data_IF_917581933754
#
_entry.id   IF_917581933754
#
_cell.length_a   1.000
_cell.length_b   1.000
_cell.length_c   1.000
_cell.angle_alpha   90.00
_cell.angle_beta   90.00
_cell.angle_gamma   90.00
#
_symmetry.space_group_name_H-M   'P 1'
#
loop_
_entity.id
_entity.type
_entity.pdbx_description
1 polymer ?
#
# COMPACT_ATOMS: atom_id res chain seq x y z
N UNK A 1 42.36 -41.57 2.07
CA UNK A 1 41.15 -40.64 1.87
C UNK A 1 41.77 -39.12 2.31
N UNK A 2 41.54 -38.13 1.04
CA UNK A 2 42.09 -36.78 1.04
C UNK A 2 40.91 -36.45 1.74
N UNK A 3 40.83 -35.86 3.03
CA UNK A 3 40.27 -34.90 3.69
C UNK A 3 40.20 -33.75 2.96
N UNK A 4 39.25 -33.65 2.19
CA UNK A 4 39.00 -32.32 1.54
C UNK A 4 39.27 -31.28 2.84
N UNK A 5 39.74 -29.96 3.57
CA UNK A 5 39.88 -29.10 4.03
C UNK A 5 39.50 -28.01 3.16
N UNK A 6 37.59 -28.13 3.27
CA UNK A 6 36.60 -27.02 2.29
C UNK A 6 35.56 -26.90 3.19
N UNK A 7 35.17 -27.61 3.81
CA UNK A 7 33.87 -27.18 5.14
C UNK A 7 34.19 -26.83 6.45
N UNK A 8 34.83 -25.72 6.60
CA UNK A 8 34.59 -25.29 8.13
C UNK A 8 33.21 -24.07 7.65
N UNK A 9 32.39 -25.04 7.75
CA UNK A 9 31.04 -24.64 7.56
C UNK A 9 31.05 -23.91 9.17
N UNK A 10 30.73 -22.43 8.76
CA UNK A 10 30.02 -21.90 10.17
C UNK A 10 28.97 -22.31 11.01
N UNK A 11 29.91 -22.79 12.11
CA UNK A 11 28.60 -23.61 13.27
C UNK A 11 27.60 -22.42 13.83
N UNK A 12 26.44 -22.76 13.02
CA UNK A 12 25.58 -22.23 13.40
C UNK A 12 25.12 -21.65 15.12
N UNK A 13 25.21 -20.61 14.76
CA UNK A 13 24.89 -19.79 16.48
C UNK A 13 23.62 -19.88 17.11
N UNK A 14 23.69 -21.08 18.13
CA UNK A 14 22.07 -21.41 18.71
C UNK A 14 22.19 -20.22 19.65
N UNK A 15 23.02 -19.92 20.34
CA UNK A 15 22.43 -18.65 21.43
C UNK A 15 21.75 -17.48 20.16
N UNK A 16 22.61 -16.92 18.93
CA UNK A 16 21.54 -15.72 18.01
C UNK A 16 20.21 -16.51 17.93
N UNK A 17 19.87 -17.79 17.48
CA UNK A 17 18.74 -18.43 16.92
C UNK A 17 17.57 -18.20 18.52
N UNK A 18 18.29 -18.30 19.58
CA UNK A 18 17.59 -18.09 20.92
C UNK A 18 17.85 -16.93 21.70
N UNK A 19 18.18 -15.83 21.34
CA UNK A 19 18.24 -14.44 22.39
C UNK A 19 16.69 -14.12 22.13
N UNK A 20 15.93 -14.30 20.98
CA UNK A 20 14.52 -13.47 21.03
C UNK A 20 13.56 -14.52 21.15
N UNK A 21 13.91 -15.66 21.36
CA UNK A 21 12.82 -16.59 21.98
C UNK A 21 12.68 -16.51 23.29
N UNK A 22 11.53 -16.69 23.83
CA UNK A 22 10.65 -16.21 25.12
C UNK A 22 11.26 -17.47 26.01
N UNK A 23 11.39 -17.13 27.51
CA UNK A 23 11.72 -17.83 28.86
C UNK A 23 10.55 -19.09 28.53
N UNK A 24 10.76 -19.79 28.74
CA UNK A 24 10.09 -21.44 28.55
C UNK A 24 10.08 -22.07 27.52
N UNK A 25 10.79 -21.68 26.71
CA UNK A 25 10.87 -22.25 25.38
C UNK A 25 12.02 -23.63 25.22
N UNK A 26 10.67 -24.81 24.83
CA UNK A 26 11.16 -25.93 25.12
C UNK A 26 11.71 -26.53 24.42
N UNK A 27 12.92 -27.08 25.16
CA UNK A 27 14.44 -27.64 23.91
C UNK A 27 14.72 -29.13 24.91
N UNK A 28 15.77 -29.33 24.03
CA UNK A 28 15.76 -31.32 25.07
C UNK A 28 17.83 -31.14 24.92
N UNK A 29 17.71 -31.59 25.77
CA UNK A 29 19.55 -32.14 26.23
C UNK A 29 19.68 -33.61 25.94
N UNK A 30 20.29 -33.63 24.34
CA UNK A 30 20.44 -35.29 24.14
C UNK A 30 21.81 -36.14 25.08
N UNK A 31 22.55 -35.43 25.98
CA UNK A 31 23.07 -36.08 26.75
C UNK A 31 22.29 -36.50 28.03
N UNK A 32 21.78 -35.79 28.58
CA UNK A 32 20.70 -36.45 30.02
C UNK A 32 19.72 -37.27 29.35
N UNK A 33 19.04 -36.76 28.29
CA UNK A 33 18.01 -37.39 27.66
C UNK A 33 16.65 -36.91 28.52
N UNK A 34 16.77 -35.56 28.68
CA UNK A 34 15.61 -34.73 28.70
C UNK A 34 15.05 -33.48 28.34
N UNK A 35 13.93 -33.00 28.46
CA UNK A 35 13.69 -31.72 28.03
C UNK A 35 13.45 -30.64 29.35
N UNK A 36 14.48 -29.63 28.61
CA UNK A 36 14.54 -28.35 29.18
C UNK A 36 14.06 -26.99 28.47
N UNK A 37 13.60 -26.46 29.48
CA UNK A 37 13.19 -24.94 29.13
C UNK A 37 14.03 -23.87 29.48
N UNK A 38 14.56 -23.16 27.91
CA UNK A 38 14.76 -22.21 27.91
C UNK A 38 14.91 -20.81 29.13
N UNK A 39 15.62 -20.47 30.28
CA UNK A 39 15.50 -19.73 31.06
C UNK A 39 16.04 -18.23 30.31
N UNK A 40 17.60 -18.02 29.96
CA UNK A 40 18.01 -16.94 29.11
C UNK A 40 19.09 -16.99 28.23
N UNK A 41 19.07 -16.32 27.02
CA UNK A 41 20.47 -16.28 27.07
C UNK A 41 21.29 -14.98 27.64
N UNK A 42 23.15 -15.22 27.75
CA UNK A 42 23.71 -14.22 28.28
C UNK A 42 24.51 -14.06 28.04
N UNK A 43 25.63 -12.79 27.72
CA UNK A 43 27.02 -12.56 27.38
C UNK A 43 27.95 -11.75 27.97
N UNK A 44 28.71 -12.36 28.58
CA UNK A 44 29.98 -11.94 29.55
C UNK A 44 31.34 -11.58 28.71
N UNK A 45 31.96 -10.90 29.01
CA UNK A 45 33.45 -10.77 28.37
C UNK A 45 34.22 -12.43 28.03
N UNK A 46 33.54 -13.07 29.43
CA UNK A 46 34.01 -14.53 28.81
C UNK A 46 33.53 -15.39 27.65
N UNK A 47 32.74 -14.86 26.98
CA UNK A 47 31.45 -15.40 25.96
C UNK A 47 30.08 -15.32 26.22
N UNK A 48 29.28 -15.86 25.44
CA UNK A 48 27.60 -15.93 24.92
C UNK A 48 27.44 -17.83 25.99
N UNK A 49 26.49 -17.52 26.51
CA UNK A 49 25.84 -18.76 27.21
C UNK A 49 24.39 -18.86 27.15
N UNK A 50 23.91 -19.91 27.14
CA UNK A 50 22.28 -20.37 27.12
C UNK A 50 22.10 -21.09 28.48
N UNK A 51 21.64 -20.83 29.23
CA UNK A 51 21.10 -21.16 30.53
C UNK A 51 19.54 -21.60 30.42
N UNK A 52 19.22 -23.19 30.51
CA UNK A 52 17.89 -23.78 30.62
C UNK A 52 17.92 -24.49 32.22
N UNK A 53 16.29 -24.82 31.98
CA UNK A 53 16.53 -25.44 33.56
C UNK A 53 15.58 -26.84 32.99
N UNK A 54 15.15 -27.44 34.46
CA UNK A 54 14.20 -28.46 34.34
C UNK A 54 14.17 -29.03 35.35
N UNK A 55 12.52 -28.79 35.90
CA UNK A 55 11.76 -29.05 37.21
C UNK A 55 11.39 -30.52 37.48
N UNK A 56 11.90 -31.23 38.07
CA UNK A 56 11.72 -32.61 38.31
C UNK A 56 10.21 -32.65 38.74
N UNK A 57 9.65 -34.17 39.15
CA UNK A 57 8.60 -34.80 39.28
C UNK A 57 8.13 -34.38 41.09
N UNK A 58 9.31 -33.96 41.79
CA UNK A 58 9.56 -33.60 42.96
C UNK A 58 9.60 -31.94 43.04
N UNK A 59 9.37 -31.32 42.50
CA UNK A 59 9.35 -29.73 41.75
C UNK A 59 10.92 -29.29 42.43
N UNK A 60 11.94 -29.97 42.51
CA UNK A 60 12.99 -29.16 42.04
C UNK A 60 13.40 -28.98 40.86
N UNK A 61 14.20 -27.37 41.14
CA UNK A 61 14.62 -26.96 39.79
C UNK A 61 16.00 -27.43 39.39
N UNK A 62 16.31 -27.82 38.50
CA UNK A 62 18.04 -27.80 37.97
C UNK A 62 18.65 -27.08 36.63
N UNK A 63 19.11 -26.51 37.13
CA UNK A 63 20.04 -25.39 36.39
C UNK A 63 21.28 -25.79 35.07
N UNK A 64 20.90 -25.89 33.68
CA UNK A 64 22.00 -26.42 32.55
C UNK A 64 22.39 -25.08 31.84
N UNK A 65 23.57 -25.27 31.84
CA UNK A 65 24.46 -24.19 30.88
C UNK A 65 24.95 -24.44 30.09
N UNK A 66 25.24 -23.90 29.00
CA UNK A 66 25.42 -24.43 27.54
C UNK A 66 26.01 -23.73 26.28
N UNK A 67 27.05 -23.92 25.91
CA UNK A 67 28.04 -22.68 25.14
C UNK A 67 27.07 -22.14 23.83
N UNK A 68 27.18 -21.16 23.70
CA UNK A 68 26.53 -20.94 22.27
C UNK A 68 26.21 -21.50 21.20
N UNK A 69 26.79 -22.44 21.13
CA UNK A 69 26.59 -23.57 19.82
C UNK A 69 25.72 -24.47 20.53
N UNK A 70 25.24 -24.77 21.75
CA UNK A 70 24.40 -25.81 22.13
C UNK A 70 25.64 -26.96 22.53
N UNK A 71 27.08 -27.13 23.01
CA UNK A 71 27.83 -27.49 23.44
C UNK A 71 27.64 -27.91 24.84
N UNK A 72 28.70 -28.01 25.79
CA UNK A 72 29.02 -28.32 26.86
C UNK A 72 29.63 -26.93 26.80
N UNK A 73 29.27 -26.19 28.12
CA UNK A 73 29.66 -24.64 28.31
C UNK A 73 31.41 -24.85 28.07
N UNK A 74 32.01 -25.60 28.17
CA UNK A 74 33.46 -25.47 28.20
C UNK A 74 33.76 -26.06 27.18
N UNK A 75 33.40 -26.95 26.00
CA UNK A 75 33.63 -27.32 24.96
C UNK A 75 32.86 -27.28 24.12
N UNK A 76 33.62 -25.98 23.27
CA UNK A 76 33.28 -25.73 21.74
C UNK A 76 33.44 -26.48 20.63
N UNK A 77 34.25 -27.45 20.93
CA UNK A 77 34.41 -28.48 19.69
C UNK A 77 33.80 -29.35 20.29
N UNK A 78 33.18 -29.88 20.54
CA UNK A 78 32.35 -30.75 21.57
C UNK A 78 30.74 -31.19 20.45
N UNK A 79 30.48 -32.00 21.13
CA UNK A 79 29.14 -32.24 20.64
C UNK A 79 27.75 -31.31 20.45
N UNK A 80 27.16 -31.46 19.94
CA UNK A 80 26.12 -30.22 20.00
C UNK A 80 24.81 -31.10 21.30
N UNK A 81 24.52 -30.81 22.41
CA UNK A 81 24.10 -31.84 23.19
C UNK A 81 22.70 -30.97 22.96
N UNK A 82 22.50 -29.50 22.99
CA UNK A 82 21.37 -28.80 22.97
C UNK A 82 20.57 -28.72 21.50
N UNK A 83 19.12 -29.40 21.81
CA UNK A 83 18.92 -29.44 20.44
C UNK A 83 17.71 -28.76 19.94
N UNK A 84 16.74 -28.58 19.26
CA UNK A 84 15.35 -27.68 19.27
C UNK A 84 13.90 -28.87 19.81
N UNK A 85 14.09 -30.26 19.70
CA UNK A 85 13.78 -31.19 20.00
C UNK A 85 14.01 -32.69 20.03
N UNK A 86 13.67 -33.24 20.79
CA UNK A 86 14.14 -35.37 20.73
C UNK A 86 14.28 -35.75 18.86
N UNK A 87 13.25 -35.06 18.37
CA UNK A 87 12.83 -35.38 17.13
C UNK A 87 13.22 -34.40 16.31
N UNK A 88 13.83 -33.04 16.61
CA UNK A 88 13.77 -31.59 15.46
C UNK A 88 15.23 -31.37 15.99
N UNK A 89 15.94 -31.68 15.04
CA UNK A 89 17.65 -31.54 15.28
C UNK A 89 17.70 -30.24 14.80
N UNK A 90 17.42 -29.75 13.82
CA UNK A 90 17.73 -28.74 12.78
C UNK A 90 17.59 -27.65 12.92
N UNK A 91 18.67 -26.54 13.58
CA UNK A 91 18.17 -25.26 13.99
C UNK A 91 17.80 -24.55 12.93
N UNK A 92 18.74 -24.28 11.67
CA UNK A 92 18.01 -23.79 11.15
C UNK A 92 16.63 -23.30 10.35
N UNK A 93 16.19 -24.72 10.73
CA UNK A 93 14.45 -24.97 10.69
C UNK A 93 13.70 -24.22 11.88
N UNK A 94 14.36 -24.68 13.09
CA UNK A 94 14.15 -23.87 14.47
C UNK A 94 14.20 -22.39 14.45
N UNK A 95 14.82 -22.06 13.55
CA UNK A 95 15.00 -20.20 13.17
C UNK A 95 14.32 -20.13 12.35
N UNK A 96 13.38 -20.41 11.78
CA UNK A 96 12.19 -20.28 11.08
C UNK A 96 11.07 -18.73 12.25
N UNK A 97 10.76 -17.89 11.07
CA UNK A 97 9.87 -17.39 12.05
C UNK A 97 8.43 -16.61 11.42
N UNK A 98 7.45 -15.82 11.96
CA UNK A 98 6.51 -15.80 11.32
C UNK A 98 6.48 -14.84 9.83
N UNK A 99 6.01 -15.04 8.69
CA UNK A 99 6.47 -14.35 7.72
C UNK A 99 7.43 -15.17 6.51
N UNK A 100 8.11 -16.17 7.47
CA UNK A 100 9.31 -16.59 6.30
C UNK A 100 8.22 -17.78 5.34
N UNK A 101 9.00 -17.60 4.09
CA UNK A 101 8.51 -18.19 3.01
C UNK A 101 9.41 -19.99 2.89
N UNK A 102 8.14 -20.91 2.73
CA UNK A 102 8.72 -22.17 3.11
C UNK A 102 8.55 -22.67 1.22
N UNK A 103 8.63 -24.13 1.33
CA UNK A 103 8.95 -24.24 -0.10
C UNK A 103 9.19 -26.21 0.31
N UNK A 104 8.66 -27.10 -0.45
CA UNK A 104 9.13 -29.04 -0.12
C UNK A 104 9.49 -28.83 -1.66
N UNK A 105 10.02 -29.97 -1.54
CA UNK A 105 10.48 -30.67 -2.69
C UNK A 105 9.90 -31.01 -4.10
N UNK A 106 8.06 -30.82 -3.74
CA UNK A 106 6.99 -31.05 -4.90
C UNK A 106 6.80 -29.50 -5.37
N UNK A 107 7.45 -28.35 -4.80
CA UNK A 107 7.33 -27.17 -5.32
C UNK A 107 5.30 -26.42 -4.49
N UNK A 108 5.40 -27.44 -3.34
CA UNK A 108 4.30 -26.62 -2.60
C UNK A 108 4.97 -25.61 -1.80
N UNK A 109 4.57 -24.05 -2.03
CA UNK A 109 5.09 -23.37 -1.09
C UNK A 109 3.91 -22.78 0.05
N UNK A 110 4.03 -21.73 0.98
CA UNK A 110 3.58 -21.25 2.40
C UNK A 110 4.40 -20.59 2.86
N UNK A 111 3.85 -19.83 3.40
CA UNK A 111 3.88 -19.10 4.53
C UNK A 111 4.30 -19.24 6.21
N UNK A 112 5.24 -19.43 7.01
CA UNK A 112 5.30 -19.99 8.52
C UNK A 112 4.46 -19.00 9.20
N UNK A 113 3.75 -19.31 9.71
CA UNK A 113 2.70 -18.85 10.71
C UNK A 113 3.03 -18.53 12.27
N UNK A 114 3.40 -20.33 12.35
CA UNK A 114 3.38 -20.24 14.11
C UNK A 114 3.96 -22.42 14.20
N UNK A 115 4.62 -22.44 15.06
CA UNK A 115 4.45 -24.27 15.38
C UNK A 115 3.70 -24.62 15.36
N UNK A 116 3.38 -26.05 15.59
CA UNK A 116 2.03 -26.86 15.74
C UNK A 116 2.09 -27.31 16.65
N UNK A 117 2.97 -27.39 17.43
CA UNK A 117 3.68 -28.47 18.36
C UNK A 117 5.06 -27.69 18.74
N UNK A 118 5.46 -28.41 20.64
CA UNK A 118 6.54 -27.93 20.84
C UNK A 118 7.47 -28.48 20.34
N UNK A 119 7.07 -29.87 19.75
CA UNK A 119 8.77 -30.97 19.61
C UNK A 119 8.76 -30.50 18.13
N UNK A 120 7.80 -29.43 17.76
CA UNK A 120 9.30 -28.56 16.23
C UNK A 120 8.91 -29.39 15.22
N UNK A 121 8.12 -30.64 15.27
CA UNK A 121 7.98 -31.29 14.16
C UNK A 121 6.90 -31.27 13.07
N UNK A 122 6.03 -30.18 13.40
CA UNK A 122 5.08 -29.98 12.65
C UNK A 122 4.76 -28.12 13.11
N UNK A 123 4.34 -27.40 12.04
CA UNK A 123 4.09 -26.11 12.00
C UNK A 123 2.84 -25.46 10.97
N UNK A 124 1.96 -24.36 11.52
CA UNK A 124 1.10 -23.88 10.76
C UNK A 124 1.60 -22.84 9.72
N UNK A 125 1.05 -22.91 8.50
CA UNK A 125 1.33 -22.01 7.38
C UNK A 125 -0.01 -21.40 6.76
N UNK A 126 -0.07 -20.05 5.96
CA UNK A 126 -0.89 -19.71 5.37
C UNK A 126 -0.28 -19.94 3.79
N UNK A 127 -1.76 -18.91 2.92
CA UNK A 127 -1.19 -19.07 1.94
C UNK A 127 -0.53 -19.64 0.93
N UNK A 128 -1.05 -21.10 0.69
CA UNK A 128 -0.33 -21.91 -0.06
C UNK A 128 -0.62 -22.01 -1.31
N UNK A 129 0.00 -22.48 -2.12
CA UNK A 129 -0.35 -22.95 -3.65
C UNK A 129 -0.61 -24.23 -3.44
N UNK A 130 -1.67 -24.91 -3.36
CA UNK A 130 -2.22 -25.66 -3.07
C UNK A 130 -3.11 -25.88 -3.84
N UNK A 131 -4.25 -26.46 -5.10
CA UNK A 131 -5.08 -26.73 -6.11
C UNK A 131 -6.08 -25.91 -5.70
N UNK A 132 -6.97 -25.86 -4.38
CA UNK A 132 -7.70 -24.50 -4.40
C UNK A 132 -7.29 -23.50 -4.21
N UNK A 133 -6.31 -22.93 -4.25
CA UNK A 133 -5.57 -21.40 -3.69
C UNK A 133 -5.12 -21.27 -2.50
N UNK A 134 -5.15 -19.87 -2.08
CA UNK A 134 -4.10 -19.56 -0.64
C UNK A 134 -4.64 -19.89 0.42
N UNK A 135 -4.76 -21.30 0.79
CA UNK A 135 -5.92 -21.73 2.12
C UNK A 135 -4.48 -21.80 3.26
N UNK A 136 -4.93 -21.93 4.36
CA UNK A 136 -3.92 -22.05 5.31
C UNK A 136 -3.40 -24.01 5.49
N UNK A 137 -2.04 -23.69 5.82
CA UNK A 137 -1.38 -25.30 6.00
C UNK A 137 -1.75 -25.32 7.16
N UNK A 138 -2.09 -26.58 7.97
CA UNK A 138 -2.25 -26.93 9.48
C UNK A 138 -1.41 -28.44 9.36
N UNK A 139 -0.49 -27.95 10.55
CA UNK A 139 0.12 -29.38 10.83
C UNK A 139 1.55 -30.02 9.82
N UNK A 140 2.27 -29.23 8.96
CA UNK A 140 2.82 -30.04 7.81
C UNK A 140 3.93 -29.83 8.38
N UNK A 141 4.89 -31.02 7.59
CA UNK A 141 5.87 -31.80 8.51
C UNK A 141 6.63 -30.99 8.22
N UNK A 142 7.85 -30.51 8.91
CA UNK A 142 8.84 -29.30 9.45
C UNK A 142 10.13 -29.88 8.22
N UNK A 143 9.91 -31.23 8.77
CA UNK A 143 11.35 -32.12 7.66
C UNK A 143 11.24 -31.56 6.13
N UNK A 144 9.96 -31.57 5.63
CA UNK A 144 9.62 -32.19 4.11
C UNK A 144 9.73 -30.68 3.56
N UNK A 145 10.36 -29.63 4.69
CA UNK A 145 10.25 -28.51 4.04
C UNK A 145 11.67 -27.40 4.38
N UNK A 146 11.67 -26.66 3.17
CA UNK A 146 13.18 -25.40 3.87
C UNK A 146 12.64 -23.78 3.29
N UNK A 147 13.70 -23.32 4.25
CA UNK A 147 13.20 -21.94 3.52
C UNK A 147 13.48 -21.19 2.44
N UNK A 148 12.91 -20.77 1.91
CA UNK A 148 13.06 -20.36 0.12
C UNK A 148 13.45 -19.07 0.43
N UNK A 149 14.66 -19.07 -1.03
CA UNK A 149 15.35 -17.70 -0.91
C UNK A 149 14.67 -16.78 -1.28
N UNK A 150 15.20 -15.10 -0.66
CA UNK A 150 14.20 -14.50 -0.88
C UNK A 150 14.30 -13.54 -2.46
N UNK A 151 15.08 -14.04 -3.21
CA UNK A 151 14.54 -13.42 -4.59
C UNK A 151 13.53 -14.22 -4.96
N UNK A 152 13.22 -15.68 -4.93
CA UNK A 152 12.36 -16.45 -5.49
C UNK A 152 11.21 -16.09 -4.81
N UNK A 153 11.32 -15.80 -3.38
CA UNK A 153 10.33 -15.36 -2.35
C UNK A 153 9.62 -14.38 -2.92
N UNK A 154 9.84 -13.49 -3.45
CA UNK A 154 9.44 -12.02 -4.47
C UNK A 154 8.02 -12.67 -5.48
N UNK A 155 8.18 -13.40 -6.20
CA UNK A 155 7.24 -13.75 -6.78
C UNK A 155 6.11 -14.32 -6.72
N UNK A 156 6.09 -15.42 -5.06
CA UNK A 156 5.48 -15.71 -4.75
C UNK A 156 4.61 -15.03 -3.68
N UNK A 157 4.97 -13.92 -2.98
CA UNK A 157 3.96 -13.07 -2.62
C UNK A 157 2.98 -12.49 -3.55
N UNK A 158 3.77 -11.75 -4.62
CA UNK A 158 2.91 -10.98 -5.74
C UNK A 158 1.84 -11.66 -6.34
N UNK A 159 1.64 -12.96 -6.72
CA UNK A 159 0.56 -13.20 -6.94
C UNK A 159 -0.09 -13.97 -6.04
N UNK A 160 0.41 -13.80 -4.62
CA UNK A 160 -0.42 -13.81 -3.25
C UNK A 160 -1.58 -12.48 -3.70
N UNK A 161 -0.91 -11.32 -3.69
CA UNK A 161 -1.48 -9.97 -3.82
C UNK A 161 -2.03 -10.00 -4.94
N UNK A 162 -2.03 -10.07 -5.98
CA UNK A 162 -2.72 -10.81 -6.83
C UNK A 162 -4.19 -10.91 -7.36
N UNK A 163 -4.01 -12.04 -6.63
CA UNK A 163 -5.19 -12.88 -6.32
C UNK A 163 -5.74 -12.23 -5.29
N UNK A 164 -5.20 -11.87 -4.27
CA UNK A 164 -6.23 -11.98 -2.74
C UNK A 164 -6.89 -10.08 -3.30
N UNK A 165 -5.94 -9.10 -4.05
CA UNK A 165 -6.29 -7.87 -4.09
C UNK A 165 -6.10 -7.38 -3.01
N UNK A 166 -4.75 -7.03 -3.05
CA UNK A 166 -4.19 -6.17 -1.66
C UNK A 166 -2.26 -6.53 -1.38
N UNK A 167 -2.13 -5.86 -0.20
CA UNK A 167 -0.24 -5.85 0.01
C UNK A 167 -0.38 -6.58 0.97
N UNK A 168 0.38 -7.66 1.02
CA UNK A 168 0.49 -8.73 2.55
C UNK A 168 1.68 -8.38 3.32
N UNK A 169 0.67 -8.16 4.45
CA UNK A 169 1.84 -8.05 5.55
C UNK A 169 2.43 -8.84 5.70
N UNK A 170 3.78 -9.06 5.71
CA UNK A 170 4.63 -10.50 6.25
C UNK A 170 4.66 -10.59 7.92
N UNK A 171 4.52 -9.77 8.27
CA UNK A 171 4.20 -9.46 9.95
C UNK A 171 2.75 -10.18 10.68
N UNK A 172 1.92 -9.57 10.28
CA UNK A 172 0.55 -9.75 10.41
C UNK A 172 -0.08 -11.33 9.96
N UNK A 173 0.12 -10.94 8.38
CA UNK A 173 -0.34 -12.32 7.86
C UNK A 173 -1.14 -11.95 6.97
N UNK A 174 -1.89 -10.85 7.11
CA UNK A 174 -3.26 -10.03 6.99
C UNK A 174 -2.88 -9.30 5.44
N UNK A 175 -3.86 -9.26 4.66
CA UNK A 175 -4.24 -8.73 3.21
C UNK A 175 -4.70 -7.13 3.72
N UNK A 176 -4.00 -6.28 3.44
CA UNK A 176 -4.25 -4.71 3.51
C UNK A 176 -4.69 -4.38 2.16
N UNK A 177 -6.08 -4.85 2.36
CA UNK A 177 -7.26 -4.13 0.91
C UNK A 177 -6.79 -2.40 0.81
N UNK A 178 -6.28 -2.57 -0.62
CA UNK A 178 -5.80 -1.19 -1.14
C UNK A 178 -7.46 -0.48 -1.11
N UNK A 179 -7.40 1.00 -1.61
CA UNK A 179 -8.39 1.52 -1.21
C UNK A 179 -9.34 1.23 -3.14
N UNK A 180 -10.41 0.95 -2.27
CA UNK A 180 -10.80 0.88 -3.49
C UNK A 180 -12.33 2.00 -4.12
N UNK A 181 -10.97 2.66 -4.91
CA UNK A 181 -11.75 4.18 -5.78
C UNK A 181 -13.45 4.28 -5.88
N UNK A 182 -13.94 5.18 -5.51
CA UNK A 182 -15.64 5.60 -6.25
C UNK A 182 -15.22 6.26 -7.66
N UNK A 183 -16.41 6.73 -8.08
CA UNK A 183 -16.40 7.39 -8.91
C UNK A 183 -16.62 8.64 -7.94
N UNK A 184 -15.28 9.76 -8.68
CA UNK A 184 -15.54 11.04 -7.67
C UNK A 184 -14.33 11.51 -6.61
N UNK A 185 -14.15 10.10 -6.70
CA UNK A 185 -12.54 10.31 -5.70
C UNK A 185 -11.58 10.52 -6.44
N UNK A 186 -11.06 11.57 -5.37
CA UNK A 186 -9.43 12.27 -6.50
C UNK A 186 -8.05 11.54 -6.19
N UNK A 187 -7.82 10.80 -6.76
CA UNK A 187 -6.57 9.47 -6.85
C UNK A 187 -4.96 10.56 -7.28
N UNK A 188 -3.84 10.04 -6.67
CA UNK A 188 -2.57 9.97 -7.20
C UNK A 188 -1.79 8.98 -7.40
N UNK A 189 -1.75 9.21 -8.53
CA UNK A 189 -0.80 8.06 -9.23
C UNK A 189 0.46 8.39 -9.91
N UNK A 190 1.16 7.38 -9.36
CA UNK A 190 2.92 7.67 -9.47
C UNK A 190 3.41 6.51 -10.88
N UNK A 191 3.86 6.92 -11.28
CA UNK A 191 4.40 6.21 -12.74
C UNK A 191 6.36 6.16 -12.39
N UNK A 192 6.70 6.72 -11.40
CA UNK A 192 8.40 6.77 -11.44
C UNK A 192 8.72 8.00 -12.02
N UNK A 193 8.34 8.04 -12.75
CA UNK A 193 8.87 9.76 -14.20
C UNK A 193 7.92 10.35 -13.94
N UNK A 194 6.42 10.12 -13.75
CA UNK A 194 5.65 11.11 -13.72
C UNK A 194 4.48 11.06 -12.75
N UNK A 195 3.90 11.85 -12.03
CA UNK A 195 3.23 11.93 -11.23
C UNK A 195 1.95 12.47 -11.67
N UNK A 196 0.50 12.19 -11.25
CA UNK A 196 -0.63 12.54 -11.57
C UNK A 196 -1.27 12.61 -10.42
N UNK A 197 -2.36 13.48 -10.79
CA UNK A 197 -3.85 13.64 -9.75
C UNK A 197 -4.72 13.74 -10.79
N UNK A 198 -6.31 12.97 -10.42
CA UNK A 198 -7.13 12.81 -10.98
C UNK A 198 -8.39 12.86 -10.37
N UNK A 199 -9.27 12.59 -11.35
CA UNK A 199 -11.01 12.49 -10.38
C UNK A 199 -11.47 11.24 -11.44
N UNK A 200 -11.36 10.36 -10.52
CA UNK A 200 -12.02 8.32 -10.62
C UNK A 200 -13.40 9.10 -11.41
N UNK A 201 -13.77 8.53 -12.65
CA UNK A 201 -14.42 7.90 -13.07
C UNK A 201 -15.46 7.02 -13.36
N UNK A 202 -14.64 5.64 -13.56
CA UNK A 202 -14.89 4.72 -13.55
C UNK A 202 -13.67 3.81 -13.35
N UNK A 203 -14.07 2.06 -12.94
CA UNK A 203 -13.06 1.20 -13.16
C UNK A 203 -12.86 0.59 -14.74
N UNK A 204 -11.76 0.12 -14.88
CA UNK A 204 -11.14 -0.40 -16.28
C UNK A 204 -11.80 -1.87 -16.35
N UNK A 205 -12.73 -2.30 -17.37
CA UNK A 205 -13.14 -3.78 -17.80
C UNK A 205 -11.60 -4.68 -17.89
N UNK A 206 -10.42 -4.58 -18.43
CA UNK A 206 -9.43 -5.04 -18.89
C UNK A 206 -8.59 -5.28 -17.88
N UNK A 207 -8.14 -4.50 -17.23
CA UNK A 207 -7.14 -5.25 -16.09
C UNK A 207 -7.62 -3.71 -14.81
N UNK A 208 -6.83 -3.93 -14.02
CA UNK A 208 -7.14 -3.17 -12.53
C UNK A 208 -6.29 -1.52 -12.69
N UNK A 209 -7.45 -1.05 -12.88
CA UNK A 209 -6.95 0.25 -12.93
C UNK A 209 -8.76 1.06 -13.21
N UNK A 210 -8.15 2.52 -13.25
CA UNK A 210 -8.85 3.54 -13.39
C UNK A 210 -9.05 4.29 -14.53
N UNK A 211 -10.20 4.77 -14.60
CA UNK A 211 -10.64 5.60 -15.92
C UNK A 211 -10.86 7.12 -15.28
N UNK A 212 -10.16 8.16 -15.97
CA UNK A 212 -10.38 9.86 -15.69
C UNK A 212 -10.27 10.22 -17.01
N UNK A 213 -11.52 11.71 -16.71
CA UNK A 213 -11.65 12.02 -18.09
C UNK A 213 -10.88 13.62 -17.40
N UNK A 214 -10.10 13.44 -16.59
CA UNK A 214 -9.29 14.99 -15.97
C UNK A 214 -8.11 14.44 -15.08
N UNK A 215 -7.29 14.73 -15.24
CA UNK A 215 -5.84 14.44 -14.52
C UNK A 215 -5.06 15.93 -14.76
N UNK A 216 -4.40 16.12 -13.96
CA UNK A 216 -3.42 16.78 -13.81
C UNK A 216 -2.36 16.27 -13.89
N UNK A 217 -0.81 16.29 -14.83
CA UNK A 217 0.42 16.16 -14.32
C UNK A 217 1.01 17.09 -13.48
N UNK A 218 1.59 16.63 -12.17
CA UNK A 218 2.22 17.13 -11.07
C UNK A 218 3.43 18.11 -11.76
N UNK A 219 4.24 17.46 -12.43
CA UNK A 219 5.47 17.47 -12.63
C UNK A 219 5.38 19.04 -13.44
N UNK A 220 5.01 18.75 -14.61
CA UNK A 220 4.47 20.05 -15.93
C UNK A 220 3.17 21.06 -15.82
N UNK A 221 2.65 20.86 -14.67
CA UNK A 221 1.03 21.34 -14.01
C UNK A 221 0.75 21.63 -15.01
N UNK A 222 0.34 20.32 -16.25
CA UNK A 222 -0.66 20.53 -17.42
C UNK A 222 -1.99 20.03 -16.76
N UNK A 223 -2.50 20.67 -17.25
CA UNK A 223 -3.82 19.86 -17.26
C UNK A 223 -4.65 19.46 -18.25
N UNK A 224 -5.37 17.92 -18.08
CA UNK A 224 -5.80 17.49 -19.56
C UNK A 224 -7.25 17.14 -18.88
N UNK A 225 -8.22 17.67 -20.03
CA UNK A 225 -10.04 17.34 -19.70
C UNK A 225 -10.25 17.19 -20.96
N UNK A 226 -11.21 15.98 -20.84
CA UNK A 226 -12.33 15.93 -22.28
C UNK A 226 -11.47 14.56 -22.19
N UNK A 227 -10.33 14.07 -22.50
CA UNK A 227 -9.84 12.88 -23.17
C UNK A 227 -10.19 11.44 -21.63
N UNK A 228 -10.32 10.67 -22.25
CA UNK A 228 -10.52 9.35 -21.66
C UNK A 228 -8.97 8.52 -21.24
N UNK A 229 -8.58 8.93 -20.26
CA UNK A 229 -7.40 8.31 -19.45
C UNK A 229 -7.51 7.34 -19.10
N UNK A 230 -6.62 5.89 -18.63
CA UNK A 230 -6.59 5.01 -17.85
C UNK A 230 -5.44 4.59 -16.99
N UNK A 231 -5.57 4.86 -15.57
CA UNK A 231 -4.69 4.51 -14.69
C UNK A 231 -4.77 3.18 -14.39
N UNK A 232 -3.56 2.41 -14.90
CA UNK A 232 -3.48 0.80 -14.94
C UNK A 232 -2.69 0.93 -13.35
N UNK A 233 -3.01 -0.24 -12.69
CA UNK A 233 -2.26 -0.88 -11.32
C UNK A 233 -0.81 -1.04 -11.21
N UNK A 234 -0.98 -2.38 -12.23
CA UNK A 234 0.40 -2.77 -12.84
C UNK A 234 1.12 -1.77 -13.23
N UNK A 235 1.16 -0.67 -14.32
CA UNK A 235 2.28 0.32 -14.63
C UNK A 235 2.70 1.22 -13.19
N UNK A 236 1.85 1.55 -11.92
CA UNK A 236 2.51 2.36 -11.33
C UNK A 236 3.03 1.78 -10.25
N UNK A 237 4.19 2.55 -9.34
CA UNK A 237 4.51 2.33 -8.47
C UNK A 237 3.83 2.72 -7.13
N UNK A 238 2.91 3.56 -7.26
CA UNK A 238 2.26 3.78 -6.30
C UNK A 238 0.89 4.60 -6.59
N UNK A 239 -0.50 4.14 -6.18
CA UNK A 239 -2.08 4.50 -6.29
C UNK A 239 -2.65 4.63 -4.58
N UNK A 240 -2.98 5.38 -4.22
CA UNK A 240 -4.19 6.25 -3.17
C UNK A 240 -4.55 7.41 -3.38
N UNK A 241 -5.39 7.67 -2.46
CA UNK A 241 -6.03 8.61 -2.45
C UNK A 241 -5.32 10.48 -2.48
N UNK A 242 -5.45 11.18 -3.10
CA UNK A 242 -4.70 12.34 -3.40
C UNK A 242 -4.88 13.50 -1.78
N UNK A 243 -3.87 13.74 -1.51
CA UNK A 243 -3.50 14.96 0.11
C UNK A 243 -4.36 15.70 -0.29
N UNK A 244 -4.50 16.89 0.51
CA UNK A 244 -5.42 18.20 0.28
C UNK A 244 -4.37 19.41 -0.82
N UNK A 245 -2.83 19.07 -0.41
CA UNK A 245 -2.27 19.79 -1.30
C UNK A 245 -2.30 19.27 -2.44
N UNK A 246 -2.40 18.27 -2.86
CA UNK A 246 -2.59 17.46 -4.44
C UNK A 246 -3.83 17.58 -5.15
N UNK A 247 -5.32 17.88 -4.43
CA UNK A 247 -6.16 18.22 -4.21
C UNK A 247 -6.20 19.43 -4.94
N UNK A 248 -5.65 20.63 -4.03
CA UNK A 248 -5.63 22.15 -4.22
C UNK A 248 -5.41 22.32 -5.41
N UNK A 249 -4.01 21.75 -6.08
CA UNK A 249 -2.94 22.09 -7.39
C UNK A 249 -4.13 21.76 -8.52
N UNK A 250 -4.99 20.62 -8.48
CA UNK A 250 -6.03 20.01 -9.39
C UNK A 250 -7.04 21.14 -9.69
N UNK A 251 -7.57 21.69 -8.16
CA UNK A 251 -8.54 22.72 -8.23
C UNK A 251 -7.98 24.12 -8.90
N UNK A 252 -6.76 24.79 -8.44
CA UNK A 252 -6.27 25.71 -9.02
C UNK A 252 -5.74 25.91 -10.32
N UNK A 253 -5.42 24.74 -10.64
CA UNK A 253 -5.59 24.40 -12.36
C UNK A 253 -7.13 24.19 -13.07
N UNK A 254 -7.63 23.52 -12.67
CA UNK A 254 -9.26 24.03 -13.05
C UNK A 254 -10.00 24.83 -12.90
N UNK A 255 -9.77 26.24 -11.96
CA UNK A 255 -10.04 27.39 -11.87
C UNK A 255 -9.20 28.36 -13.08
N UNK A 256 -7.55 28.49 -13.20
CA UNK A 256 -7.06 29.00 -13.96
C UNK A 256 -8.01 29.03 -15.39
N UNK A 257 -8.54 27.59 -16.10
CA UNK A 257 -9.34 27.10 -17.52
C UNK A 257 -10.66 27.56 -16.57
N UNK A 258 -11.28 28.94 -15.80
CA UNK A 258 -12.59 29.29 -15.37
C UNK A 258 -13.72 28.28 -15.29
N UNK A 259 -12.80 26.72 -14.48
CA UNK A 259 -13.51 25.54 -14.36
C UNK A 259 -13.73 25.52 -13.14
N UNK A 260 -14.92 24.53 -12.19
CA UNK A 260 -14.77 23.93 -11.04
C UNK A 260 -15.18 22.61 -11.15
N UNK A 261 -15.15 21.59 -10.23
CA UNK A 261 -15.74 20.39 -9.73
C UNK A 261 -16.66 20.62 -9.07
N UNK A 262 -17.96 20.29 -9.27
CA UNK A 262 -19.25 19.81 -8.53
C UNK A 262 -18.94 18.17 -8.41
N UNK A 263 -18.48 18.40 -7.05
CA UNK A 263 -18.31 16.98 -5.98
C UNK A 263 -20.05 16.35 -6.00
N UNK A 264 -20.97 16.91 -6.31
CA UNK A 264 -22.20 16.54 -5.63
C UNK A 264 -22.85 15.86 -7.52
N UNK A 265 -22.70 16.19 -7.92
CA UNK A 265 -22.85 16.29 -9.62
C UNK A 265 -21.67 15.06 -10.44
N UNK A 266 -20.61 15.51 -9.84
CA UNK A 266 -19.61 14.43 -10.17
C UNK A 266 -18.79 14.78 -11.59
N UNK A 267 -19.56 16.10 -12.20
CA UNK A 267 -18.65 16.58 -12.99
C UNK A 267 -17.63 18.47 -12.74
N UNK A 268 -17.69 18.64 -14.24
CA UNK A 268 -16.92 19.49 -14.44
C UNK A 268 -17.91 20.78 -14.77
N UNK A 269 -17.97 21.97 -14.40
CA UNK A 269 -18.86 23.13 -14.49
C UNK A 269 -18.13 24.17 -14.53
N UNK A 270 -18.70 25.10 -15.40
CA UNK A 270 -18.09 26.58 -16.09
C UNK A 270 -17.86 27.27 -14.44
N UNK A 271 -16.81 28.12 -14.09
CA UNK A 271 -16.93 29.17 -13.13
C UNK A 271 -17.68 30.10 -13.70
N UNK A 272 -18.55 31.04 -13.15
CA UNK A 272 -19.83 32.29 -13.53
C UNK A 272 -18.31 33.19 -13.84
N UNK A 273 -18.42 34.26 -14.71
CA UNK A 273 -16.51 34.49 -14.45
C UNK A 273 -17.19 35.58 -13.31
N UNK A 274 -16.53 36.18 -12.40
CA UNK A 274 -16.50 36.84 -11.32
C UNK A 274 -16.43 37.97 -12.18
N UNK A 275 -17.85 39.23 -12.67
CA UNK A 275 -17.48 40.20 -13.77
C UNK A 275 -17.75 41.29 -12.46
N UNK A 276 -16.76 41.92 -11.82
CA UNK A 276 -16.99 42.83 -11.27
C UNK A 276 -17.70 44.37 -12.05
N UNK A 277 -18.62 44.15 -12.09
CA UNK A 277 -19.17 45.77 -12.66
C UNK A 277 -19.65 46.80 -12.26
N UNK A 278 -19.36 48.24 -12.24
CA UNK A 278 -19.41 49.49 -11.40
C UNK A 278 -20.93 50.04 -12.09
N UNK A 279 -21.20 50.75 -11.58
CA UNK A 279 -22.51 51.73 -12.01
C UNK A 279 -22.03 52.59 -12.82
N UNK A 280 -22.95 52.65 -14.20
CA UNK A 280 -22.75 53.27 -15.46
C UNK A 280 -22.08 52.57 -16.15
N UNK A 281 -21.49 51.44 -16.19
CA UNK A 281 -20.62 50.66 -17.32
C UNK A 281 -21.07 49.72 -18.18
N UNK A 282 -20.77 50.00 -19.22
CA UNK A 282 -21.84 49.44 -20.64
C UNK A 282 -21.74 47.59 -20.74
N UNK A 283 -23.30 47.27 -20.60
CA UNK A 283 -23.44 46.31 -20.68
C UNK A 283 -24.31 45.76 -21.22
N UNK A 284 -23.98 44.37 -21.68
CA UNK A 284 -25.53 43.47 -22.30
C UNK A 284 -25.69 42.78 -21.53
N UNK A 285 -27.32 42.73 -21.80
CA UNK A 285 -28.27 42.12 -20.97
C UNK A 285 -29.33 41.49 -21.72
N UNK A 286 -29.75 40.12 -21.04
CA UNK A 286 -31.58 39.43 -21.82
C UNK A 286 -31.78 38.39 -20.58
N UNK A 287 -32.99 38.30 -20.77
CA UNK A 287 -33.98 36.89 -19.42
C UNK A 287 -32.91 36.01 -19.82
N UNK A 288 -33.89 35.67 -21.68
CA UNK A 288 -33.27 33.98 -21.79
C UNK A 288 -32.44 33.53 -22.91
N UNK A 289 -31.59 32.49 -23.54
CA UNK A 289 -30.79 32.40 -24.88
C UNK A 289 -31.69 32.81 -25.90
N UNK A 290 -32.91 32.62 -25.74
CA UNK A 290 -33.86 32.81 -27.51
C UNK A 290 -34.05 34.50 -27.52
N UNK A 291 -33.58 34.92 -26.45
CA UNK A 291 -33.64 36.54 -26.37
C UNK A 291 -32.58 37.54 -27.23
N UNK A 292 -32.66 38.46 -27.93
CA UNK A 292 -31.34 39.42 -28.53
C UNK A 292 -30.69 39.87 -27.51
N UNK A 293 -29.55 40.15 -26.84
CA UNK A 293 -28.84 40.90 -26.16
C UNK A 293 -29.15 42.36 -26.70
N UNK A 294 -29.37 43.05 -25.47
CA UNK A 294 -29.45 44.90 -25.78
C UNK A 294 -28.70 45.44 -24.61
N UNK A 295 -28.23 46.69 -25.09
CA UNK A 295 -27.06 46.72 -25.03
C UNK A 295 -27.78 47.99 -23.22
N UNK A 296 -27.42 47.99 -22.21
CA UNK A 296 -27.93 49.04 -21.19
C UNK A 296 -26.59 49.90 -20.57
N UNK A 297 -26.82 50.35 -19.19
CA UNK A 297 -25.79 50.89 -18.65
C UNK A 297 -25.99 50.26 -17.17
N UNK A 298 -24.96 49.66 -16.44
CA UNK A 298 -25.43 48.61 -15.40
C UNK A 298 -25.30 49.66 -14.23
N UNK A 299 -26.26 49.01 -13.14
CA UNK A 299 -26.53 49.93 -12.48
C UNK A 299 -26.31 49.57 -10.83
N UNK A 300 -26.98 48.33 -10.14
CA UNK A 300 -26.54 47.49 -9.09
C UNK A 300 -26.58 45.93 -9.39
N UNK A 301 -26.68 45.32 -8.69
CA UNK A 301 -27.13 43.51 -8.36
C UNK A 301 -27.72 43.85 -7.19
N UNK A 302 -28.96 42.98 -7.38
CA UNK A 302 -30.13 42.67 -6.61
C UNK A 302 -30.32 41.09 -6.10
N UNK A 303 -29.84 40.31 -5.63
CA UNK A 303 -29.65 39.17 -5.34
C UNK A 303 -29.20 38.10 -6.74
N UNK A 304 -29.64 37.41 -7.48
CA UNK A 304 -29.43 37.30 -8.55
C UNK A 304 -29.56 37.77 -10.03
N UNK A 305 -30.21 39.06 -9.81
CA UNK A 305 -30.39 39.73 -10.80
C UNK A 305 -29.77 40.99 -10.77
N UNK A 306 -29.53 41.44 -12.54
CA UNK A 306 -28.78 43.12 -12.99
C UNK A 306 -29.93 44.10 -12.65
N UNK A 307 -29.80 44.91 -11.86
CA UNK A 307 -30.79 46.38 -12.12
C UNK A 307 -30.03 46.47 -13.66
N UNK A 308 -30.25 47.46 -14.40
CA UNK A 308 -29.97 48.58 -15.06
C UNK A 308 -30.60 50.54 -15.28
N UNK A 309 -30.09 50.81 -15.91
CA UNK A 309 -30.40 52.46 -15.64
C UNK A 309 -32.00 52.54 -16.20
N UNK A 310 -32.36 51.77 -16.83
CA UNK A 310 -33.91 51.96 -17.33
C UNK A 310 -34.77 51.04 -16.02
N UNK A 311 -34.58 51.11 -14.64
CA UNK A 311 -35.14 50.09 -13.72
C UNK A 311 -35.30 48.81 -13.79
N UNK A 312 -35.02 48.02 -15.06
CA UNK A 312 -35.38 47.22 -15.53
C UNK A 312 -34.36 46.13 -14.82
N UNK A 313 -34.71 44.58 -14.45
CA UNK A 313 -34.16 43.99 -13.83
C UNK A 313 -33.65 42.77 -15.12
N UNK A 314 -32.72 41.90 -15.27
CA UNK A 314 -32.17 41.54 -16.14
C UNK A 314 -31.87 39.47 -15.71
N UNK A 315 -31.77 38.80 -16.20
CA UNK A 315 -30.69 37.81 -15.43
C UNK A 315 -29.43 37.36 -16.18
N UNK A 316 -29.45 38.07 -17.05
CA UNK A 316 -28.09 37.73 -17.99
C UNK A 316 -27.41 39.35 -18.06
N UNK A 317 -25.89 39.57 -17.73
CA UNK A 317 -25.43 40.81 -17.63
C UNK A 317 -24.10 40.55 -17.74
N UNK A 318 -23.79 40.99 -18.81
CA UNK A 318 -22.03 40.99 -19.35
C UNK A 318 -21.23 42.16 -19.81
N UNK A 319 -20.09 42.64 -19.60
CA UNK A 319 -19.21 43.70 -20.33
C UNK A 319 -19.70 44.11 -21.96
N UNK A 320 -20.12 44.76 -22.23
CA UNK A 320 -20.40 45.27 -23.20
C UNK A 320 -19.12 45.18 -24.24
N UNK A 321 -18.01 45.55 -23.82
CA UNK A 321 -16.50 45.82 -24.74
C UNK A 321 -16.09 44.52 -24.26
N UNK A 322 -15.21 43.94 -25.53
CA UNK A 322 -14.93 42.31 -25.47
C UNK A 322 -16.23 41.31 -25.87
N UNK A 323 -17.77 41.45 -26.34
CA UNK A 323 -18.69 41.12 -26.32
C UNK A 323 -19.66 42.37 -27.52
N UNK A 324 -18.93 43.13 -27.96
CA UNK A 324 -20.18 43.82 -29.02
C UNK A 324 -20.65 43.21 -30.35
N UNK A 325 -20.08 42.00 -30.89
CA UNK A 325 -20.86 41.09 -31.78
C UNK A 325 -21.76 40.40 -31.36
N UNK A 326 -22.40 40.52 -30.54
CA UNK A 326 -23.49 39.90 -29.50
C UNK A 326 -24.33 40.53 -29.50
N UNK A 327 -24.48 41.67 -29.77
CA UNK A 327 -25.66 43.15 -29.52
C UNK A 327 -26.60 42.50 -30.69
N UNK A 328 -28.21 42.66 -30.05
CA UNK A 328 -28.76 42.27 -31.32
C UNK A 328 -29.10 40.55 -31.54
N UNK A 329 -28.25 39.78 -31.26
CA UNK A 329 -28.18 38.39 -31.43
C UNK A 329 -28.59 37.69 -30.41
N UNK A 330 -29.59 36.85 -30.82
CA UNK A 330 -29.21 35.46 -29.81
C UNK A 330 -27.99 34.10 -29.40
N UNK A 331 -26.92 34.72 -29.99
CA UNK A 331 -25.92 34.37 -29.77
C UNK A 331 -25.23 34.10 -28.05
N UNK A 332 -25.16 33.14 -27.99
CA UNK A 332 -24.17 32.74 -26.21
C UNK A 332 -22.94 33.37 -26.27
N UNK A 333 -22.22 33.55 -25.26
CA UNK A 333 -21.03 34.15 -25.20
C UNK A 333 -19.92 33.19 -25.18
N UNK A 334 -19.14 33.97 -26.60
CA UNK A 334 -18.08 32.93 -26.96
C UNK A 334 -17.05 33.28 -26.31
N UNK A 335 -17.00 31.59 -24.83
CA UNK A 335 -15.99 31.89 -23.97
C UNK A 335 -15.12 31.63 -24.99
N UNK A 336 -13.89 32.82 -25.17
CA UNK A 336 -12.31 32.60 -25.95
C UNK A 336 -12.16 31.35 -25.21
N UNK A 337 -12.17 30.38 -26.10
CA UNK A 337 -11.12 29.34 -26.20
C UNK A 337 -9.85 29.13 -26.28
N UNK A 338 -8.58 29.75 -26.07
CA UNK A 338 -8.01 30.16 -26.03
C UNK A 338 -7.21 28.80 -27.22
N UNK A 339 -7.13 29.27 -28.41
CA UNK A 339 -6.41 28.21 -29.43
C UNK A 339 -5.67 27.68 -29.01
N UNK A 340 -5.55 26.48 -28.72
CA UNK A 340 -4.02 25.64 -28.81
C UNK A 340 -4.08 25.18 -30.18
N UNK A 341 -3.44 25.32 -30.98
CA UNK A 341 -2.86 24.84 -32.48
C UNK A 341 -3.47 23.71 -32.41
#
# INVERSE_FOLDING_TARGET
>A
MNIKKSDMGNKINVAEILKDKPQGTKLYDLLRNIDVELDKVHTTDVGTYIECTSTNEVGSTLLFDYSKLGTEKCWLEGLRILLPSKNMRDWGKFAWKKGDLLINSCGFQCIFKEWASDDYTKFNGCYSNSRDGYEDVSNAETAKFDKLDNNIAYGYVREIERKLGGILNLTTLEIEKQYEFKNGDIAFADYGNRQDVFIVSDRTNLSEGYISFISLDLSSLTLSMGYRTSFFKKDLCKLRLATEAEKQQLFDALEKEGKAWDAEKKQIVDLKPNIELKPFDKVLVRDFSRDKWSISFFSFKKEDLYVCINHCSWNQCIPYEGNESLLGTTKDVEVSYGRSF
#
